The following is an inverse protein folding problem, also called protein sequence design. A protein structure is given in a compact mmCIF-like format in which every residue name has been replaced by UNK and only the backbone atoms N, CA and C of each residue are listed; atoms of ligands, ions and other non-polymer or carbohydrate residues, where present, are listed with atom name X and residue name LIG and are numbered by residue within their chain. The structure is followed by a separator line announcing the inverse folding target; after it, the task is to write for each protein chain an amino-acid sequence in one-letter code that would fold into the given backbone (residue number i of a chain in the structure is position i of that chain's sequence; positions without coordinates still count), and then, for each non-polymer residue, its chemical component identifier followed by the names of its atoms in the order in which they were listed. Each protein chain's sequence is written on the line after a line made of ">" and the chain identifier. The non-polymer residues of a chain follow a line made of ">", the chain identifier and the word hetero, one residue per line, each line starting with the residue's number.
data_IF_183154985183
#
_entry.id   IF_183154985183
#
_cell.length_a   1.000
_cell.length_b   1.000
_cell.length_c   1.000
_cell.angle_alpha   90.00
_cell.angle_beta   90.00
_cell.angle_gamma   90.00
#
_symmetry.space_group_name_H-M   'P 1'
#
loop_
_entity.id
_entity.type
_entity.pdbx_description
1 polymer ?
#
# COMPACT_ATOMS: atom_id res chain seq x y z
N UNK A 1 -33.76 -12.22 -18.22
CA UNK A 1 -34.17 -11.15 -17.16
C UNK A 1 -33.49 -11.12 -15.98
N UNK A 2 -31.76 -10.48 -16.70
CA UNK A 2 -31.00 -10.63 -15.51
C UNK A 2 -30.15 -9.15 -16.38
N UNK A 3 -30.40 -8.11 -15.36
CA UNK A 3 -29.26 -7.03 -15.33
C UNK A 3 -29.19 -5.78 -14.68
N UNK A 4 -28.74 -6.03 -13.65
CA UNK A 4 -28.87 -5.46 -12.39
C UNK A 4 -28.22 -5.74 -11.38
N UNK A 5 -26.59 -5.08 -11.23
CA UNK A 5 -25.59 -4.90 -10.27
C UNK A 5 -24.18 -4.49 -10.68
N UNK A 6 -23.94 -3.65 -11.45
CA UNK A 6 -22.63 -3.34 -11.99
C UNK A 6 -22.32 -2.13 -11.82
N UNK A 7 -23.79 -1.29 -11.14
CA UNK A 7 -23.41 0.23 -11.38
C UNK A 7 -22.70 1.02 -10.23
N UNK A 8 -22.61 0.60 -8.89
CA UNK A 8 -22.34 1.39 -7.91
C UNK A 8 -20.81 1.77 -7.65
N UNK A 9 -19.72 0.35 -7.69
CA UNK A 9 -18.41 0.93 -7.26
C UNK A 9 -17.78 1.68 -8.71
N UNK A 10 -18.34 1.66 -9.63
CA UNK A 10 -17.38 2.57 -11.02
C UNK A 10 -17.96 3.95 -10.46
N UNK A 11 -18.65 4.23 -9.86
CA UNK A 11 -19.22 5.45 -9.77
C UNK A 11 -18.57 6.28 -8.48
N UNK A 12 -17.89 5.25 -7.54
CA UNK A 12 -17.17 5.88 -6.60
C UNK A 12 -16.00 6.37 -7.15
N UNK A 13 -15.78 5.88 -7.50
CA UNK A 13 -13.87 6.06 -8.06
C UNK A 13 -13.95 6.65 -9.12
N UNK A 14 -15.29 6.91 -10.09
CA UNK A 14 -14.70 8.33 -10.87
C UNK A 14 -15.22 9.87 -10.17
N UNK A 15 -15.60 9.34 -8.77
CA UNK A 15 -15.87 10.69 -8.39
C UNK A 15 -14.71 11.50 -7.25
N UNK A 16 -14.01 10.33 -7.00
CA UNK A 16 -12.96 10.52 -6.42
C UNK A 16 -11.87 11.28 -7.40
N UNK A 17 -11.94 11.02 -8.61
CA UNK A 17 -10.76 11.69 -9.68
C UNK A 17 -11.54 13.24 -10.00
N UNK A 18 -12.59 13.77 -9.49
CA UNK A 18 -12.40 15.19 -9.28
C UNK A 18 -12.59 16.32 -8.40
N UNK A 19 -11.40 15.45 -7.38
CA UNK A 19 -10.95 16.31 -6.11
C UNK A 19 -9.99 17.05 -6.65
N UNK A 20 -9.99 18.48 -6.63
CA UNK A 20 -9.27 19.63 -7.29
C UNK A 20 -8.03 19.33 -7.69
N UNK A 21 -8.05 19.68 -9.05
CA UNK A 21 -6.88 20.62 -9.71
C UNK A 21 -7.24 21.82 -9.50
N UNK A 22 -7.11 22.32 -8.37
CA UNK A 22 -6.74 23.92 -7.95
C UNK A 22 -4.93 23.97 -8.13
N UNK A 23 -4.79 24.11 -9.17
CA UNK A 23 -3.18 25.10 -9.08
C UNK A 23 -2.85 26.53 -8.50
N UNK A 24 -2.92 26.04 -7.78
CA UNK A 24 -2.40 27.01 -6.50
C UNK A 24 -0.80 27.00 -6.76
N UNK A 25 -0.16 28.75 -6.82
CA UNK A 25 1.08 28.93 -6.60
C UNK A 25 1.82 27.87 -5.71
N UNK A 26 2.98 27.63 -6.14
CA UNK A 26 4.30 26.87 -5.82
C UNK A 26 4.43 27.22 -4.15
N UNK A 27 3.89 27.83 -3.34
CA UNK A 27 4.91 28.41 -2.26
C UNK A 27 5.70 27.70 -1.01
N UNK A 28 6.50 28.30 -0.29
CA UNK A 28 7.36 27.60 0.28
C UNK A 28 7.01 26.73 1.05
N UNK A 29 5.84 26.23 1.47
CA UNK A 29 5.00 25.40 1.90
C UNK A 29 5.19 23.37 1.04
N UNK A 30 4.87 24.09 0.20
CA UNK A 30 5.11 22.80 -0.67
C UNK A 30 6.39 22.16 -0.91
N UNK A 31 7.59 22.76 -1.17
CA UNK A 31 8.93 22.49 -1.00
C UNK A 31 9.45 21.98 0.49
N UNK A 32 8.73 22.54 1.71
CA UNK A 32 9.03 22.72 2.71
C UNK A 32 8.52 20.58 3.20
N UNK A 33 7.43 20.58 2.74
CA UNK A 33 7.06 19.04 2.66
C UNK A 33 7.43 18.34 1.87
N UNK A 34 8.03 18.54 0.56
CA UNK A 34 8.85 17.54 -0.29
C UNK A 34 9.95 17.08 0.67
N UNK A 35 11.08 18.34 1.43
CA UNK A 35 11.88 18.17 2.23
C UNK A 35 11.91 17.16 3.41
N UNK A 36 10.55 17.25 4.36
CA UNK A 36 9.99 16.64 5.00
C UNK A 36 9.45 15.16 4.66
N UNK A 37 9.45 14.89 3.73
CA UNK A 37 9.00 13.79 2.94
C UNK A 37 10.35 12.81 3.43
N UNK A 38 11.48 13.60 2.37
CA UNK A 38 12.63 13.20 2.23
C UNK A 38 13.69 12.53 3.69
N UNK A 39 13.39 13.56 4.66
CA UNK A 39 13.83 13.34 6.06
C UNK A 39 13.11 12.31 6.59
N UNK A 40 12.18 11.88 6.25
CA UNK A 40 11.30 10.64 7.16
C UNK A 40 11.54 9.37 6.27
N UNK A 41 11.50 9.70 5.08
CA UNK A 41 11.35 8.70 4.27
C UNK A 41 12.47 8.56 2.88
N UNK A 42 12.46 7.34 2.10
CA UNK A 42 13.46 7.83 0.88
C UNK A 42 12.49 7.66 -0.36
N UNK A 43 13.10 7.95 -1.16
CA UNK A 43 12.30 7.31 -2.67
C UNK A 43 12.07 6.15 -3.09
N UNK A 44 12.80 4.87 -1.88
CA UNK A 44 12.39 3.50 -2.08
C UNK A 44 12.35 2.73 -0.71
N UNK A 45 11.39 1.33 -0.50
CA UNK A 45 11.46 1.25 0.43
C UNK A 45 11.71 0.02 0.57
N UNK A 46 12.17 -1.36 1.39
CA UNK A 46 12.15 -2.54 1.38
C UNK A 46 10.87 -2.82 2.52
N UNK A 47 9.83 -3.46 2.38
CA UNK A 47 8.30 -3.79 3.37
C UNK A 47 8.59 -5.00 3.51
N UNK A 48 8.98 -5.02 4.60
CA UNK A 48 8.32 -6.77 5.59
C UNK A 48 6.88 -6.55 6.41
N UNK A 49 6.11 -7.60 6.65
CA UNK A 49 5.25 -8.00 7.62
C UNK A 49 4.89 -9.50 7.89
N UNK A 50 4.13 -9.74 9.14
CA UNK A 50 3.37 -11.06 8.96
C UNK A 50 2.26 -11.00 10.01
N UNK A 51 1.37 -11.85 9.65
CA UNK A 51 -0.04 -11.90 9.89
C UNK A 51 -0.71 -12.88 9.97
N UNK A 52 -2.30 -12.59 9.53
CA UNK A 52 -2.69 -13.54 9.51
C UNK A 52 -3.75 -13.57 8.32
N UNK A 53 -4.54 -14.67 7.42
CA UNK A 53 -4.78 -14.41 6.58
C UNK A 53 -6.14 -15.73 6.83
N UNK A 54 -7.49 -15.14 6.13
CA UNK A 54 -8.58 -16.16 6.51
C UNK A 54 -9.28 -16.07 5.10
N UNK A 55 -10.03 -17.21 4.36
CA UNK A 55 -10.74 -17.51 3.32
C UNK A 55 -12.03 -17.22 3.30
N UNK A 56 -12.36 -16.90 2.13
CA UNK A 56 -13.83 -16.74 2.47
C UNK A 56 -14.73 -17.17 1.07
N UNK A 57 -14.72 -18.24 1.29
CA UNK A 57 -15.44 -19.49 -0.07
C UNK A 57 -16.40 -20.15 0.29
N UNK A 58 -16.83 -20.94 -0.39
CA UNK A 58 -17.81 -21.88 -0.35
C UNK A 58 -18.07 -22.95 0.86
N UNK A 59 -17.04 -23.35 1.62
CA UNK A 59 -16.96 -24.11 3.37
C UNK A 59 -17.11 -23.09 4.32
N UNK A 60 -18.03 -24.23 5.30
CA UNK A 60 -18.12 -23.32 6.58
C UNK A 60 -16.92 -23.46 7.49
N UNK A 61 -16.58 -22.35 8.53
CA UNK A 61 -15.82 -22.48 9.77
C UNK A 61 -14.33 -22.29 8.97
N UNK A 62 -14.05 -20.96 8.59
CA UNK A 62 -12.83 -20.30 7.72
C UNK A 62 -11.86 -20.42 9.25
N UNK A 63 -10.74 -20.72 8.57
CA UNK A 63 -9.55 -20.47 10.05
C UNK A 63 -8.56 -19.13 9.53
N UNK A 64 -8.07 -18.73 10.64
CA UNK A 64 -7.25 -17.83 10.74
C UNK A 64 -5.89 -18.57 10.93
N UNK A 65 -5.09 -18.07 9.44
CA UNK A 65 -3.82 -19.12 9.06
C UNK A 65 -2.75 -18.07 8.97
N UNK A 66 -1.05 -18.57 9.36
CA UNK A 66 -0.15 -17.66 9.08
C UNK A 66 -0.07 -17.11 7.82
N UNK A 67 0.33 -15.34 7.89
CA UNK A 67 0.46 -14.87 6.60
C UNK A 67 1.99 -14.16 6.78
N UNK A 68 2.95 -14.05 5.85
CA UNK A 68 3.75 -12.92 6.09
C UNK A 68 4.27 -12.51 4.43
N UNK A 69 4.80 -11.34 4.43
CA UNK A 69 5.14 -11.04 3.26
C UNK A 69 6.76 -10.24 3.27
N UNK A 70 7.09 -9.99 1.66
CA UNK A 70 8.50 -9.40 1.91
C UNK A 70 8.13 -8.30 0.58
N UNK A 71 8.20 -7.04 0.24
CA UNK A 71 7.98 -6.39 -1.08
C UNK A 71 9.33 -4.89 -0.97
N UNK A 72 8.84 -4.25 -2.33
CA UNK A 72 9.81 -3.56 -2.73
C UNK A 72 8.85 -1.88 -2.83
N UNK A 73 9.20 -0.99 -2.50
CA UNK A 73 8.49 0.06 -2.97
C UNK A 73 9.13 1.00 -3.42
N UNK A 74 8.72 1.88 -4.73
CA UNK A 74 9.63 2.61 -5.35
C UNK A 74 8.35 4.12 -5.52
N UNK A 75 8.93 5.03 -4.63
CA UNK A 75 8.13 6.51 -5.15
C UNK A 75 8.31 7.01 -6.21
N UNK A 76 7.13 7.64 -6.52
CA UNK A 76 7.22 7.98 -8.09
C UNK A 76 7.21 9.56 -7.88
N UNK A 77 6.15 10.05 -6.47
CA UNK A 77 5.52 11.53 -6.17
C UNK A 77 5.80 10.89 -4.78
N UNK A 78 5.54 12.25 -3.51
CA UNK A 78 5.69 11.83 -2.16
C UNK A 78 4.64 10.78 -1.69
N UNK A 79 3.16 11.07 -2.38
CA UNK A 79 2.03 10.52 -1.87
C UNK A 79 1.51 9.33 -2.67
N UNK A 80 2.89 8.53 -3.95
CA UNK A 80 2.22 7.76 -4.61
C UNK A 80 3.46 6.86 -5.16
N UNK A 81 3.70 5.83 -4.63
CA UNK A 81 4.37 4.20 -4.58
C UNK A 81 3.50 3.11 -5.41
N UNK A 82 4.56 2.91 -5.92
CA UNK A 82 4.72 1.78 -7.25
C UNK A 82 5.70 0.45 -5.69
N UNK A 83 4.55 -1.09 -5.53
CA UNK A 83 4.92 -1.64 -4.66
C UNK A 83 4.72 -2.93 -5.49
N UNK A 84 6.01 -4.12 -5.52
CA UNK A 84 5.86 -5.01 -5.68
C UNK A 84 6.08 -5.94 -4.75
N UNK A 85 5.34 -6.91 -4.24
CA UNK A 85 5.45 -7.86 -3.23
C UNK A 85 5.21 -9.42 -3.23
N UNK A 86 6.28 -10.05 -2.68
CA UNK A 86 6.09 -11.48 -2.42
C UNK A 86 5.15 -12.16 -1.18
N UNK A 87 4.17 -12.74 -1.52
CA UNK A 87 3.55 -13.24 -0.37
C UNK A 87 3.63 -14.56 0.09
N UNK A 88 3.35 -15.19 1.17
CA UNK A 88 3.28 -16.80 1.79
C UNK A 88 2.49 -16.69 2.71
N UNK A 89 1.38 -17.77 2.15
CA UNK A 89 -0.30 -18.01 3.81
C UNK A 89 -0.45 -19.06 3.60
N UNK A 90 -0.83 -19.59 4.25
CA UNK A 90 -2.27 -20.23 4.23
C UNK A 90 -3.11 -19.93 4.43
N UNK A 91 -4.38 -21.03 3.95
CA UNK A 91 -6.10 -21.11 3.89
C UNK A 91 -6.30 -21.92 4.48
N UNK A 92 -7.44 -22.25 5.23
CA UNK A 92 -8.02 -23.65 5.82
C UNK A 92 -9.24 -23.11 6.14
N UNK A 93 -10.02 -24.64 6.26
CA UNK A 93 -11.19 -24.37 6.65
C UNK A 93 -11.58 -25.74 7.62
N UNK A 94 -11.54 -25.42 9.43
CA UNK A 94 -11.31 -25.81 10.32
C UNK A 94 -11.97 -27.79 9.62
N UNK A 95 -10.72 -28.73 10.27
CA UNK A 95 -11.02 -30.05 9.70
C UNK A 95 -11.18 -30.69 8.56
N UNK A 96 -10.99 -29.42 7.21
CA UNK A 96 -11.65 -29.78 5.87
C UNK A 96 -10.90 -29.66 4.91
N UNK A 97 -9.78 -28.71 5.26
CA UNK A 97 -9.13 -27.95 4.14
C UNK A 97 -8.15 -27.40 4.71
N UNK A 98 -6.78 -27.30 4.59
CA UNK A 98 -5.52 -26.13 5.05
C UNK A 98 -4.61 -26.73 3.88
N UNK A 99 -4.16 -25.48 2.88
CA UNK A 99 -3.36 -24.92 1.70
C UNK A 99 -2.63 -24.06 1.44
N UNK A 100 -1.18 -24.30 1.38
CA UNK A 100 -0.80 -23.37 1.39
C UNK A 100 -0.39 -22.44 0.19
N UNK A 101 -0.57 -21.43 -0.02
CA UNK A 101 -0.07 -20.53 -0.99
C UNK A 101 1.06 -19.32 -1.26
N UNK A 102 1.35 -18.86 -2.49
CA UNK A 102 1.79 -18.28 -2.93
C UNK A 102 1.36 -16.54 -3.25
N UNK A 103 1.77 -15.76 -3.41
CA UNK A 103 1.43 -14.59 -4.69
C UNK A 103 2.28 -13.67 -4.71
N UNK A 104 2.41 -12.90 -5.94
CA UNK A 104 3.44 -12.23 -6.52
C UNK A 104 2.71 -10.92 -6.68
N UNK A 105 2.22 -9.75 -6.21
CA UNK A 105 1.41 -8.69 -5.61
C UNK A 105 2.13 -7.69 -6.51
N UNK A 106 1.41 -6.86 -7.39
CA UNK A 106 1.95 -5.47 -7.92
C UNK A 106 1.07 -4.39 -7.58
N UNK A 107 1.12 -3.48 -6.89
CA UNK A 107 0.09 -2.25 -5.92
C UNK A 107 0.56 -1.08 -6.49
N UNK A 108 -0.38 -0.06 -6.56
CA UNK A 108 -0.19 1.23 -7.04
C UNK A 108 -0.93 1.45 -5.26
N UNK A 109 0.40 2.49 -4.53
CA UNK A 109 -0.61 2.96 -3.01
C UNK A 109 0.17 4.53 -3.06
N UNK A 110 -1.09 4.82 -2.25
CA UNK A 110 -1.31 6.04 -1.97
C UNK A 110 -1.09 6.29 -0.46
N UNK A 111 -0.01 7.29 0.24
CA UNK A 111 0.83 7.72 1.02
C UNK A 111 -0.81 9.18 1.27
N UNK A 112 -1.55 9.02 2.35
CA UNK A 112 -2.07 10.46 2.36
C UNK A 112 -1.27 11.11 3.18
N UNK A 113 -0.49 11.23 4.03
CA UNK A 113 0.05 12.36 5.24
C UNK A 113 1.96 12.06 4.88
N UNK A 114 2.44 12.25 3.64
CA UNK A 114 4.06 11.39 3.48
C UNK A 114 4.47 12.43 3.87
N UNK A 115 5.04 13.53 4.46
CA UNK A 115 5.26 14.20 5.41
C UNK A 115 5.10 14.54 6.80
N UNK A 116 4.33 13.00 7.52
CA UNK A 116 4.31 12.75 8.66
C UNK A 116 4.58 11.71 8.96
N UNK A 117 4.94 11.99 10.64
CA UNK A 117 5.36 10.79 11.14
C UNK A 117 3.92 9.54 11.15
N UNK A 118 3.17 9.93 11.31
CA UNK A 118 2.10 9.14 11.43
C UNK A 118 0.71 9.24 9.76
N UNK A 119 1.27 8.56 8.88
CA UNK A 119 0.14 8.58 7.83
C UNK A 119 -0.36 7.14 7.52
N UNK A 120 -1.98 7.66 6.70
CA UNK A 120 -2.94 6.23 6.60
C UNK A 120 -2.28 6.25 5.49
N UNK A 121 -2.48 5.40 4.49
CA UNK A 121 -2.24 4.84 3.35
C UNK A 121 -3.16 3.56 2.78
N UNK A 122 -3.85 3.90 1.51
CA UNK A 122 -4.45 2.73 1.10
C UNK A 122 -3.74 2.44 -0.82
N UNK A 123 -4.40 1.01 -1.07
CA UNK A 123 -3.34 0.45 -1.99
C UNK A 123 -4.68 0.02 -2.57
N UNK A 124 -4.30 -0.45 -3.81
CA UNK A 124 -5.52 -1.24 -4.88
C UNK A 124 -4.08 -1.97 -5.99
N UNK A 125 -4.68 -3.24 -6.88
CA UNK A 125 -3.72 -4.28 -7.25
C UNK A 125 -4.54 -5.12 -7.87
N UNK A 126 -2.78 -5.81 -8.55
CA UNK A 126 -3.46 -7.17 -9.17
C UNK A 126 -2.27 -8.10 -8.72
N UNK A 127 -2.17 -9.16 -9.22
CA UNK A 127 -1.78 -10.25 -8.35
C UNK A 127 -1.81 -11.63 -9.25
N UNK A 128 -0.57 -12.74 -8.85
CA UNK A 128 -1.17 -14.04 -9.13
C UNK A 128 -0.80 -15.22 -8.08
N UNK A 129 -1.50 -15.51 -7.72
CA UNK A 129 -1.48 -16.80 -6.52
C UNK A 129 -0.97 -18.14 -7.33
N UNK A 130 -0.54 -18.71 -6.65
CA UNK A 130 0.08 -20.31 -7.16
C UNK A 130 -0.07 -20.98 -5.10
N UNK A 131 -0.87 -22.25 -5.33
CA UNK A 131 -0.81 -23.24 -4.84
C UNK A 131 1.17 -23.76 -4.67
N UNK A 132 1.58 -24.13 -3.22
CA UNK A 132 2.83 -24.44 -3.12
C UNK A 132 3.45 -25.47 -3.82
N UNK A 133 2.73 -26.12 -4.73
CA UNK A 133 3.47 -26.64 -5.75
C UNK A 133 2.88 -26.37 -7.61
N UNK A 134 2.32 -25.58 -7.21
CA UNK A 134 1.57 -24.94 -8.70
C UNK A 134 0.95 -25.79 -9.68
N UNK A 135 -0.02 -26.12 -8.77
CA UNK A 135 -1.21 -27.01 -8.80
C UNK A 135 -2.13 -26.51 -9.77
N UNK A 136 -2.54 -25.41 -8.58
CA UNK A 136 -3.46 -24.18 -9.01
C UNK A 136 -2.71 -23.29 -8.81
N UNK A 137 -3.27 -22.28 -9.99
CA UNK A 137 -2.40 -21.10 -10.04
C UNK A 137 -3.68 -19.77 -10.79
N UNK A 138 -4.15 -18.70 -10.09
CA UNK A 138 -5.24 -17.91 -10.71
C UNK A 138 -4.40 -16.51 -10.54
N UNK A 139 -4.95 -15.83 -11.28
CA UNK A 139 -5.13 -14.22 -11.11
C UNK A 139 -5.79 -14.16 -9.87
N UNK A 140 -5.51 -12.54 -9.52
CA UNK A 140 -6.01 -11.97 -8.99
C UNK A 140 -6.36 -10.47 -8.46
N UNK A 141 -7.18 -9.78 -8.31
CA UNK A 141 -7.21 -8.16 -7.86
C UNK A 141 -7.59 -8.02 -6.39
N UNK A 142 -7.04 -7.28 -5.92
CA UNK A 142 -6.57 -6.55 -4.64
C UNK A 142 -6.57 -5.43 -4.39
N UNK A 143 -7.39 -4.73 -3.05
CA UNK A 143 -7.11 -3.39 -2.78
C UNK A 143 -7.13 -3.40 -0.99
N UNK A 144 -6.86 -2.68 -0.40
CA UNK A 144 -6.25 -2.53 0.96
C UNK A 144 -6.14 -0.83 1.54
N UNK A 145 -5.50 -1.09 2.68
CA UNK A 145 -5.14 -0.01 3.25
C UNK A 145 -4.45 -0.44 5.32
N UNK A 146 -4.06 0.85 5.69
CA UNK A 146 -3.34 0.94 6.35
C UNK A 146 -3.04 1.98 7.28
N UNK A 147 -2.09 2.18 8.02
CA UNK A 147 -1.56 2.89 9.34
C UNK A 147 -0.19 2.58 9.19
N UNK A 148 0.68 3.82 9.15
CA UNK A 148 2.18 3.87 9.13
C UNK A 148 2.69 4.88 10.49
N UNK A 149 3.49 4.54 10.95
CA UNK A 149 4.13 4.96 11.72
C UNK A 149 5.49 5.22 11.95
N UNK A 150 6.03 6.18 11.46
CA UNK A 150 7.85 6.58 11.48
C UNK A 150 8.51 6.83 12.70
N UNK A 151 8.90 5.41 13.48
CA UNK A 151 9.65 5.71 14.06
C UNK A 151 10.83 6.45 14.36
N UNK A 152 11.78 6.49 13.75
CA UNK A 152 12.53 6.89 13.71
C UNK A 152 13.18 7.15 11.98
N UNK A 153 13.93 8.08 11.40
CA UNK A 153 14.34 8.91 10.26
C UNK A 153 14.70 7.80 9.27
N UNK A 154 13.36 6.92 8.00
CA UNK A 154 14.18 5.98 7.18
C UNK A 154 13.58 4.24 7.89
N UNK A 155 12.97 4.56 9.05
CA UNK A 155 12.27 3.49 9.32
C UNK A 155 10.91 3.43 10.17
N UNK A 156 9.82 2.78 9.57
CA UNK A 156 8.63 2.83 10.02
C UNK A 156 7.76 1.45 10.13
N UNK A 157 6.94 1.77 10.79
CA UNK A 157 5.73 0.33 11.17
C UNK A 157 4.71 0.23 10.50
N UNK A 158 3.89 -0.42 10.42
CA UNK A 158 2.86 -0.37 9.88
C UNK A 158 1.71 -1.46 10.44
N UNK A 159 0.67 -1.07 10.68
CA UNK A 159 -0.64 -2.23 10.33
C UNK A 159 -1.74 -1.73 9.38
N UNK A 160 -1.83 -3.04 8.49
CA UNK A 160 -2.77 -3.46 7.26
C UNK A 160 -3.70 -4.26 7.17
N UNK A 161 -4.30 -3.86 5.82
CA UNK A 161 -5.28 -5.16 6.11
C UNK A 161 -5.79 -5.12 4.33
N UNK A 162 -5.94 -5.90 3.74
CA UNK A 162 -6.55 -6.42 2.76
C UNK A 162 -7.47 -7.53 2.32
N UNK A 163 -8.11 -6.97 1.17
CA UNK A 163 -9.27 -8.13 0.61
C UNK A 163 -8.43 -8.26 -0.98
N UNK A 164 -8.62 -9.81 -1.13
CA UNK A 164 -8.25 -10.30 -2.23
C UNK A 164 -9.31 -11.03 -3.18
N UNK A 165 -9.55 -10.55 -4.38
CA UNK A 165 -10.91 -11.59 -5.21
C UNK A 165 -10.20 -12.41 -5.86
N UNK A 166 -9.94 -13.63 -6.47
CA UNK A 166 -9.25 -14.44 -7.00
C UNK A 166 -10.05 -14.81 -8.08
N UNK A 167 -9.54 -14.87 -9.39
CA UNK A 167 -10.67 -14.79 -10.42
C UNK A 167 -10.49 -16.91 -10.84
N UNK A 168 -10.87 -17.60 -9.60
CA UNK A 168 -10.79 -19.05 -9.78
C UNK A 168 -11.78 -19.30 -8.40
N UNK A 169 -12.27 -20.07 -8.88
CA UNK A 169 -13.18 -21.21 -7.96
C UNK A 169 -12.78 -22.21 -7.48
N UNK A 170 -11.72 -22.74 -7.84
CA UNK A 170 -11.08 -23.47 -7.21
C UNK A 170 -9.61 -23.29 -5.96
N UNK A 171 -9.80 -22.11 -5.53
CA UNK A 171 -8.95 -21.35 -4.12
C UNK A 171 -9.16 -22.70 -2.81
N UNK A 172 -10.40 -23.24 -2.58
CA UNK A 172 -10.55 -23.89 -1.68
C UNK A 172 -10.48 -25.33 -1.88
N UNK A 173 -10.26 -25.50 -3.07
CA UNK A 173 -10.22 -26.99 -3.63
C UNK A 173 -11.48 -27.59 -3.79
N UNK A 174 -12.66 -26.87 -4.13
CA UNK A 174 -13.95 -27.15 -4.48
C UNK A 174 -14.42 -26.42 -5.76
N UNK A 175 -14.98 -26.57 -6.90
CA UNK A 175 -15.54 -25.99 -7.82
C UNK A 175 -17.18 -26.26 -7.42
N UNK A 176 -17.62 -25.25 -6.54
CA UNK A 176 -18.81 -24.98 -6.48
C UNK A 176 -19.12 -23.82 -6.35
N UNK A 177 -20.82 -23.06 -6.86
CA UNK A 177 -21.75 -22.09 -6.24
C UNK A 177 -21.63 -21.30 -7.58
N UNK A 178 -21.48 -19.75 -7.20
CA UNK A 178 -21.75 -18.75 -8.64
C UNK A 178 -20.44 -17.43 -8.23
N UNK A 179 -19.81 -17.78 -7.27
CA UNK A 179 -18.77 -16.57 -7.16
C UNK A 179 -17.61 -17.05 -6.84
N UNK A 180 -16.26 -16.76 -7.78
CA UNK A 180 -15.18 -16.89 -7.09
C UNK A 180 -14.69 -16.49 -5.98
N UNK A 181 -14.11 -17.25 -5.64
CA UNK A 181 -13.03 -17.11 -4.02
C UNK A 181 -12.40 -15.77 -3.68
N UNK A 182 -12.54 -15.80 -2.60
CA UNK A 182 -12.47 -14.04 -1.84
C UNK A 182 -11.19 -14.61 -0.54
N UNK A 183 -10.36 -13.96 0.02
CA UNK A 183 -9.85 -14.09 1.01
C UNK A 183 -8.95 -12.48 1.44
N UNK A 184 -9.08 -12.42 3.15
CA UNK A 184 -8.58 -11.42 3.59
C UNK A 184 -6.76 -11.42 4.66
N UNK A 185 -6.50 -10.56 4.15
CA UNK A 185 -5.30 -10.62 5.39
C UNK A 185 -5.28 -9.53 5.90
N UNK A 186 -4.56 -9.37 7.26
CA UNK A 186 -4.12 -8.43 8.29
C UNK A 186 -2.95 -8.75 8.86
N UNK A 187 -1.87 -7.65 8.47
CA UNK A 187 -0.57 -7.93 9.04
C UNK A 187 -0.10 -6.89 9.74
N UNK A 188 0.86 -6.91 10.66
CA UNK A 188 1.71 -6.05 10.77
C UNK A 188 3.19 -5.96 10.33
N UNK A 189 4.01 -4.80 9.88
CA UNK A 189 5.51 -4.81 9.16
C UNK A 189 5.95 -3.39 9.76
N UNK A 190 7.15 -3.60 8.91
CA UNK A 190 8.25 -3.05 9.07
C UNK A 190 8.51 -1.86 7.50
N UNK A 191 8.67 -0.95 7.30
CA UNK A 191 9.22 -0.19 6.17
C UNK A 191 10.33 0.16 6.61
N UNK A 192 11.92 0.12 5.85
CA UNK A 192 12.93 0.09 5.79
C UNK A 192 12.98 1.21 4.32
N UNK A 193 12.81 2.65 4.50
CA UNK A 193 13.23 3.65 3.84
C UNK A 193 14.86 4.07 3.39
N UNK A 194 15.15 4.21 2.02
CA UNK A 194 16.22 4.59 1.59
C UNK A 194 16.43 5.30 0.38
N UNK A 195 17.50 5.99 -0.06
CA UNK A 195 17.64 6.79 -1.30
C UNK A 195 16.85 8.11 -0.94
N UNK A 196 17.25 9.26 -1.98
CA UNK A 196 16.37 10.48 -1.57
C UNK A 196 17.55 11.53 -1.27
N UNK A 197 18.15 11.41 -0.75
CA UNK A 197 19.46 12.30 -0.01
C UNK A 197 19.70 13.63 -0.91
N UNK A 198 20.34 12.98 -2.15
CA UNK A 198 20.50 13.95 -3.39
C UNK A 198 19.35 14.99 -3.56
N UNK A 199 18.15 14.53 -3.60
CA UNK A 199 16.88 15.07 -3.85
C UNK A 199 16.93 16.19 -2.47
N UNK A 200 16.96 15.79 -1.53
CA UNK A 200 16.74 16.74 -0.38
C UNK A 200 17.99 17.78 -0.49
N UNK A 201 18.86 17.46 -0.53
CA UNK A 201 20.41 18.22 -0.34
C UNK A 201 19.92 19.38 -1.63
N UNK A 202 19.27 19.08 -2.58
CA UNK A 202 19.51 19.88 -4.34
C UNK A 202 18.23 20.85 -3.91
N UNK A 203 16.75 20.01 -3.27
CA UNK A 203 15.99 21.35 -2.88
C UNK A 203 16.44 22.27 -1.52
N UNK A 204 17.46 21.70 -0.97
CA UNK A 204 17.66 22.69 0.29
C UNK A 204 18.39 23.62 0.03
N UNK A 205 19.38 23.47 -1.17
CA UNK A 205 20.44 24.45 -1.75
C UNK A 205 19.61 25.33 -3.08
N UNK A 206 18.34 24.71 -3.23
CA UNK A 206 17.77 25.55 -4.14
C UNK A 206 16.76 26.67 -3.20
N UNK A 207 16.40 26.53 -1.82
CA UNK A 207 15.87 27.61 -1.03
C UNK A 207 16.51 28.99 -0.79
N UNK A 208 15.87 29.81 -1.19
CA UNK A 208 16.74 31.29 -1.01
C UNK A 208 16.92 31.80 0.25
N UNK A 209 18.29 31.39 0.40
CA UNK A 209 19.13 32.80 1.43
C UNK A 209 18.24 33.94 1.50
N UNK A 210 17.79 33.95 2.94
CA UNK A 210 16.74 35.08 3.46
C UNK A 210 18.20 35.57 4.17
N UNK A 211 18.74 36.53 3.89
CA UNK A 211 19.88 36.85 4.16
C UNK A 211 19.22 38.52 4.75
N UNK A 212 18.82 38.44 5.97
CA UNK A 212 18.01 39.68 7.30
C UNK A 212 19.43 40.83 7.17
N UNK A 213 19.58 41.62 6.29
CA UNK A 213 20.03 42.72 6.18
C UNK A 213 19.81 43.01 7.78
N UNK A 214 20.87 43.09 8.64
CA UNK A 214 20.39 43.93 9.83
C UNK A 214 20.85 45.49 8.76
N UNK A 215 19.87 45.99 9.58
CA UNK A 215 19.85 47.74 9.58
C UNK A 215 20.34 48.49 10.23
N UNK A 216 22.22 48.85 9.97
CA UNK A 216 22.69 49.79 10.85
C UNK A 216 22.28 50.66 11.24
N UNK A 217 21.42 51.28 12.33
CA UNK A 217 20.89 52.53 12.54
C UNK A 217 21.94 53.32 12.84
N UNK A 218 22.88 54.10 12.00
CA UNK A 218 23.34 55.45 12.34
C UNK A 218 22.50 55.98 13.19
N UNK A 219 23.11 56.47 14.60
CA UNK A 219 22.78 57.78 15.02
C UNK A 219 23.58 58.22 14.81
N UNK A 220 23.27 59.77 14.88
CA UNK A 220 23.96 60.88 14.28
C UNK A 220 23.41 61.54 15.74
#
# INVERSE_FOLDING_TARGET
>A
MIAKHFSIPFLVVVGLLHLSLNAQTVSDSSMSKKIAFYELRGNNAIDAGIGTSVINGDLSDPEFEIYFHIGYKRYIFPHLNINFSYNKFNLAFKDVYNEGFMSFDFNLETTLLPDKKFSPFIFAGAGYNASNYFEQTAMKFQGGGGLEYIVTDGFGIKLYTDYNSVMSDELDGIVAGASDDTYFRIGFGVNYYFGGNKKKEKMQNDQPSIINSNQIILHN
#
